data_IF_285964575102
#
_entry.id   IF_285964575102
#
_cell.length_a   1.000
_cell.length_b   1.000
_cell.length_c   1.000
_cell.angle_alpha   90.00
_cell.angle_beta   90.00
_cell.angle_gamma   90.00
#
_symmetry.space_group_name_H-M   'P 1'
#
loop_
_entity.id
_entity.type
_entity.pdbx_description
1 polymer ?
#
# COMPACT_ATOMS: atom_id res chain seq x y z
N UNK A 1 34.84 0.66 13.59
CA UNK A 1 34.66 -0.55 14.25
C UNK A 1 34.76 -0.19 15.62
N UNK A 2 35.90 0.51 16.37
CA UNK A 2 36.20 0.55 17.40
C UNK A 2 35.10 1.42 18.62
N UNK A 3 34.03 1.94 17.63
CA UNK A 3 33.05 2.82 18.69
C UNK A 3 31.57 1.88 18.79
N UNK A 4 31.01 1.13 18.04
CA UNK A 4 30.08 -0.14 18.07
C UNK A 4 30.15 -1.10 19.33
N UNK A 5 31.37 -1.17 19.57
CA UNK A 5 31.88 -2.27 20.26
C UNK A 5 32.11 -1.57 22.13
N UNK A 6 32.43 -0.67 21.98
CA UNK A 6 32.49 0.31 23.29
C UNK A 6 30.85 0.66 23.76
N UNK A 7 29.99 1.18 22.35
CA UNK A 7 28.61 1.44 22.92
C UNK A 7 27.80 0.03 23.09
N UNK A 8 28.56 -1.22 22.36
CA UNK A 8 27.52 -2.28 23.00
C UNK A 8 28.15 -3.15 24.79
N UNK A 9 29.59 -2.57 25.00
CA UNK A 9 29.69 -2.76 26.33
C UNK A 9 29.14 -2.13 27.50
N UNK A 10 28.92 -0.58 26.87
CA UNK A 10 28.54 0.34 27.52
C UNK A 10 27.21 -0.06 27.88
N UNK A 11 26.00 -0.86 27.32
CA UNK A 11 24.95 -0.88 27.32
C UNK A 11 24.39 -2.37 27.97
N UNK A 12 25.88 -3.90 28.33
CA UNK A 12 26.06 -4.49 29.24
C UNK A 12 26.18 -4.23 29.78
N UNK A 13 26.96 -3.09 30.56
CA UNK A 13 27.57 -2.71 31.81
C UNK A 13 25.90 -2.09 32.74
N UNK A 14 25.00 -1.11 32.51
CA UNK A 14 23.98 -0.55 32.27
C UNK A 14 22.89 -1.95 32.76
N UNK A 15 22.91 -2.99 31.85
CA UNK A 15 22.00 -3.61 32.14
C UNK A 15 22.71 -4.99 33.22
N UNK A 16 23.44 -4.67 33.70
CA UNK A 16 24.23 -5.62 35.39
C UNK A 16 23.67 -4.85 36.07
N UNK A 17 24.13 -3.44 36.17
CA UNK A 17 24.28 -2.57 36.86
C UNK A 17 22.16 -2.39 37.57
N UNK A 18 21.60 -2.14 36.93
CA UNK A 18 20.26 -2.18 36.94
C UNK A 18 20.02 -3.11 37.43
N UNK A 19 20.36 -4.70 36.88
CA UNK A 19 19.92 -5.74 37.80
C UNK A 19 20.22 -6.17 38.80
N UNK A 20 22.26 -5.81 39.10
CA UNK A 20 22.15 -5.59 40.74
C UNK A 20 21.41 -4.70 41.60
N UNK A 21 20.87 -3.29 40.89
CA UNK A 21 20.28 -2.54 41.99
C UNK A 21 18.74 -3.63 42.32
N UNK A 22 18.15 -3.98 41.13
CA UNK A 22 16.57 -4.60 41.34
C UNK A 22 17.25 -5.54 42.54
N UNK A 23 18.32 -6.78 42.07
CA UNK A 23 18.43 -8.01 42.60
C UNK A 23 18.88 -7.55 44.22
N UNK A 24 19.67 -6.47 44.27
CA UNK A 24 19.77 -6.20 46.05
C UNK A 24 18.99 -5.52 46.68
N UNK A 25 17.94 -4.94 46.03
CA UNK A 25 16.57 -4.08 46.48
C UNK A 25 15.41 -5.44 46.64
N UNK A 26 15.51 -6.17 46.47
CA UNK A 26 14.82 -7.62 46.47
C UNK A 26 15.13 -8.98 46.89
N UNK A 27 16.20 -8.97 47.71
CA UNK A 27 16.93 -10.38 47.71
C UNK A 27 16.00 -11.37 48.86
N UNK A 28 15.12 -10.52 49.62
CA UNK A 28 14.35 -11.30 50.12
C UNK A 28 13.37 -12.18 49.04
N UNK A 29 12.78 -11.02 47.55
CA UNK A 29 12.08 -11.98 46.84
C UNK A 29 12.30 -12.94 45.89
N UNK A 30 14.00 -12.46 45.39
CA UNK A 30 14.56 -13.62 45.22
C UNK A 30 15.03 -14.60 45.31
N UNK A 31 15.55 -14.69 46.75
CA UNK A 31 15.80 -16.05 47.17
C UNK A 31 14.29 -17.00 46.85
N UNK A 32 12.92 -16.26 47.28
CA UNK A 32 11.76 -17.38 46.65
C UNK A 32 12.08 -17.60 45.30
N UNK A 33 12.51 -17.24 44.61
CA UNK A 33 12.37 -16.85 42.93
C UNK A 33 13.52 -17.60 42.84
N UNK A 34 14.31 -18.70 43.88
CA UNK A 34 15.51 -19.55 43.18
C UNK A 34 14.53 -20.63 42.61
N UNK A 35 14.95 -20.86 41.12
CA UNK A 35 14.59 -21.80 40.22
C UNK A 35 13.89 -21.60 39.17
N UNK A 36 13.01 -20.48 39.03
CA UNK A 36 12.36 -20.23 37.80
C UNK A 36 13.14 -18.83 36.95
N UNK A 37 13.89 -19.32 35.76
CA UNK A 37 14.02 -18.79 34.95
C UNK A 37 13.02 -18.21 34.11
N UNK A 38 11.88 -19.04 34.07
CA UNK A 38 10.87 -18.54 33.81
C UNK A 38 10.18 -17.23 34.42
N UNK A 39 10.21 -16.86 35.84
CA UNK A 39 10.20 -15.74 36.40
C UNK A 39 10.83 -14.19 35.82
N UNK A 40 11.67 -14.78 35.83
CA UNK A 40 12.73 -13.38 35.06
C UNK A 40 12.83 -12.68 34.21
N UNK A 41 12.37 -13.94 32.94
CA UNK A 41 11.30 -13.65 31.75
C UNK A 41 10.63 -12.67 32.10
N UNK A 42 9.57 -13.52 32.80
CA UNK A 42 8.31 -12.47 32.85
C UNK A 42 8.30 -11.43 33.84
N UNK A 43 9.22 -10.96 34.71
CA UNK A 43 9.38 -9.02 35.21
C UNK A 43 10.27 -8.38 33.94
N UNK A 44 11.27 -9.32 33.13
CA UNK A 44 12.04 -8.37 31.86
C UNK A 44 10.82 -8.14 31.34
N UNK A 45 9.88 -8.84 30.92
CA UNK A 45 8.84 -8.39 30.01
C UNK A 45 7.72 -7.60 30.56
N UNK A 46 7.08 -7.25 31.43
CA UNK A 46 7.34 -6.36 32.67
C UNK A 46 7.26 -4.71 32.37
N UNK A 47 9.45 -4.78 32.82
CA UNK A 47 9.68 -3.91 32.66
C UNK A 47 10.28 -3.03 31.23
N UNK A 48 9.97 -4.16 30.23
CA UNK A 48 10.22 -3.60 28.87
C UNK A 48 8.85 -3.63 28.11
N UNK A 49 7.79 -4.07 28.48
CA UNK A 49 6.57 -3.88 27.93
C UNK A 49 6.15 -2.10 27.42
N UNK A 50 6.44 -1.52 28.34
CA UNK A 50 6.30 -0.30 27.43
C UNK A 50 7.24 0.21 26.28
N UNK A 51 8.19 0.10 26.50
CA UNK A 51 9.06 0.29 24.96
C UNK A 51 8.62 -0.43 23.66
N UNK A 52 8.43 -2.17 23.92
CA UNK A 52 7.80 -2.52 22.96
C UNK A 52 6.12 -2.53 22.51
N UNK A 53 5.85 -2.04 23.09
CA UNK A 53 4.20 -1.47 23.31
C UNK A 53 4.72 -0.13 21.86
N UNK A 54 5.56 0.60 22.36
CA UNK A 54 5.86 2.10 22.11
C UNK A 54 6.09 2.05 20.68
N UNK A 55 7.28 0.64 20.08
CA UNK A 55 8.01 0.31 19.21
C UNK A 55 6.88 -0.29 18.36
N UNK A 56 5.97 -1.16 18.65
CA UNK A 56 4.73 -1.76 17.76
C UNK A 56 3.46 -0.65 17.29
N UNK A 57 4.07 0.38 18.14
CA UNK A 57 2.56 1.43 17.32
C UNK A 57 3.65 2.21 16.88
N UNK A 58 4.62 2.52 16.94
CA UNK A 58 5.70 3.50 15.84
C UNK A 58 5.56 2.44 14.55
N UNK A 59 6.39 1.47 14.63
CA UNK A 59 5.95 0.54 13.39
C UNK A 59 4.37 0.13 12.28
N UNK A 60 3.33 0.14 13.48
CA UNK A 60 2.21 0.31 13.17
C UNK A 60 1.56 1.52 12.44
N UNK A 61 2.28 2.92 12.93
CA UNK A 61 1.54 3.66 11.99
C UNK A 61 2.77 4.21 11.01
N UNK A 62 4.61 3.70 10.85
CA UNK A 62 5.06 4.27 9.80
C UNK A 62 4.07 2.99 8.87
N UNK A 63 4.36 1.50 8.88
CA UNK A 63 3.54 0.44 8.46
C UNK A 63 1.78 1.29 7.32
N UNK A 64 1.16 1.82 8.09
CA UNK A 64 0.22 2.80 7.69
C UNK A 64 -0.03 3.63 6.95
N UNK A 65 1.20 4.82 7.12
CA UNK A 65 1.45 5.98 6.35
C UNK A 65 2.17 5.45 5.04
N UNK A 66 3.61 4.65 5.25
CA UNK A 66 3.83 4.07 4.23
C UNK A 66 2.54 3.26 3.07
N UNK A 67 1.44 2.43 3.65
CA UNK A 67 0.81 1.74 2.49
C UNK A 67 -0.02 2.63 2.25
N UNK A 68 -0.59 3.73 3.00
CA UNK A 68 -1.59 4.77 2.07
C UNK A 68 -0.75 5.18 0.94
N UNK A 69 0.55 5.98 1.62
CA UNK A 69 1.36 6.83 0.25
C UNK A 69 1.40 5.95 -1.06
N UNK A 70 1.82 4.54 -0.74
CA UNK A 70 2.04 3.73 -1.96
C UNK A 70 0.69 3.36 -2.77
N UNK A 71 -0.29 3.06 -1.68
CA UNK A 71 -1.72 2.92 -2.55
C UNK A 71 -2.43 3.75 -3.47
N UNK A 72 -1.75 5.15 -2.59
CA UNK A 72 -2.57 6.45 -3.13
C UNK A 72 -1.17 6.71 -4.85
N UNK A 73 -0.28 6.40 -4.72
CA UNK A 73 0.84 6.43 -6.16
C UNK A 73 0.29 5.58 -6.70
N UNK A 74 -0.03 4.05 -6.71
CA UNK A 74 -0.57 2.75 -7.34
C UNK A 74 -1.84 3.23 -8.28
N UNK A 75 -3.09 3.48 -7.35
CA UNK A 75 -4.00 3.99 -7.52
C UNK A 75 -4.39 5.15 -8.82
N UNK A 76 -3.04 6.04 -8.40
CA UNK A 76 -3.04 7.64 -9.27
C UNK A 76 -2.43 7.06 -10.82
N UNK A 77 -1.73 6.13 -10.80
CA UNK A 77 -0.91 5.67 -11.85
C UNK A 77 -1.84 4.92 -12.59
N UNK A 78 -2.19 3.43 -11.93
CA UNK A 78 -3.46 3.43 -12.52
C UNK A 78 -4.65 3.75 -13.05
N UNK A 79 -5.31 4.77 -12.62
CA UNK A 79 -6.31 5.29 -12.94
C UNK A 79 -5.98 6.40 -13.88
N UNK A 80 -4.79 6.78 -14.12
CA UNK A 80 -4.19 7.55 -15.51
C UNK A 80 -3.65 7.04 -16.33
N UNK A 81 -3.80 5.36 -16.41
CA UNK A 81 -3.05 4.73 -17.69
C UNK A 81 -4.62 4.23 -18.28
N UNK A 82 -5.89 4.10 -17.53
CA UNK A 82 -6.71 3.17 -17.33
C UNK A 82 -7.80 4.45 -18.03
N UNK A 83 -8.16 5.83 -17.69
CA UNK A 83 -8.61 6.85 -18.28
C UNK A 83 -7.63 7.58 -19.59
N UNK A 84 -6.62 7.09 -19.77
CA UNK A 84 -5.90 7.30 -21.44
C UNK A 84 -6.35 6.33 -22.13
N UNK A 85 -6.18 5.34 -21.79
CA UNK A 85 -6.73 4.01 -22.73
C UNK A 85 -8.43 3.92 -23.05
N UNK A 86 -9.38 4.48 -21.94
CA UNK A 86 -10.37 4.83 -22.14
C UNK A 86 -10.59 6.05 -22.96
N UNK A 87 -10.32 7.40 -22.82
CA UNK A 87 -10.30 8.41 -24.30
C UNK A 87 -9.51 8.04 -25.20
N UNK A 88 -8.52 7.22 -25.63
CA UNK A 88 -8.26 6.99 -26.47
C UNK A 88 -9.09 6.39 -27.58
N UNK A 89 -9.79 5.16 -26.93
CA UNK A 89 -10.77 4.48 -27.43
C UNK A 89 -12.00 5.31 -27.55
N UNK A 90 -12.58 6.32 -26.86
CA UNK A 90 -13.60 6.98 -27.23
C UNK A 90 -13.24 7.85 -28.16
N UNK A 91 -12.35 8.51 -28.15
CA UNK A 91 -11.54 9.52 -29.05
C UNK A 91 -11.46 8.51 -30.55
N UNK A 92 -11.34 7.55 -30.72
CA UNK A 92 -11.34 6.82 -31.89
C UNK A 92 -12.87 6.27 -32.51
N UNK A 93 -13.71 5.83 -31.69
CA UNK A 93 -14.71 5.91 -31.99
C UNK A 93 -15.33 6.93 -32.50
N UNK A 94 -15.56 8.13 -31.86
CA UNK A 94 -16.03 9.16 -32.26
C UNK A 94 -15.55 9.93 -33.95
N UNK A 95 -14.31 9.74 -33.98
CA UNK A 95 -13.64 10.10 -35.17
C UNK A 95 -14.12 9.15 -36.39
N UNK A 96 -14.48 8.25 -36.04
CA UNK A 96 -14.88 7.17 -37.07
C UNK A 96 -16.39 7.24 -37.08
N UNK A 97 -17.32 7.43 -35.98
CA UNK A 97 -18.35 8.00 -36.24
C UNK A 97 -18.76 9.32 -37.19
N UNK A 98 -18.14 10.17 -36.94
CA UNK A 98 -18.04 11.43 -37.51
C UNK A 98 -17.50 11.19 -39.21
N UNK A 99 -16.90 10.30 -39.40
CA UNK A 99 -16.58 9.64 -41.01
C UNK A 99 -17.89 9.12 -41.57
N UNK A 100 -18.20 8.42 -40.55
CA UNK A 100 -19.66 7.49 -40.97
C UNK A 100 -20.85 8.39 -41.56
N UNK A 101 -21.09 9.88 -40.50
CA UNK A 101 -21.76 10.44 -40.81
C UNK A 101 -21.82 11.73 -41.70
N UNK A 102 -20.50 11.70 -42.31
CA UNK A 102 -19.92 12.29 -43.46
C UNK A 102 -19.97 12.15 -44.68
N UNK A 103 -20.77 10.35 -44.61
CA UNK A 103 -20.67 9.36 -45.71
C UNK A 103 -19.49 8.82 -46.33
N UNK A 104 -18.28 9.24 -45.50
CA UNK A 104 -16.91 8.93 -46.36
C UNK A 104 -16.86 7.11 -46.45
N UNK A 105 -16.99 7.05 -44.96
CA UNK A 105 -16.92 5.55 -44.80
C UNK A 105 -18.32 4.67 -44.29
N UNK A 106 -18.60 3.66 -44.58
CA UNK A 106 -20.06 2.90 -43.83
C UNK A 106 -20.34 2.60 -42.68
N UNK A 107 -21.00 2.05 -41.91
CA UNK A 107 -20.79 2.21 -40.38
C UNK A 107 -20.19 0.54 -40.42
N UNK A 108 -20.56 -0.39 -41.34
CA UNK A 108 -19.64 -1.62 -40.86
C UNK A 108 -18.19 -1.50 -40.80
N UNK A 109 -17.88 -0.85 -41.83
CA UNK A 109 -15.83 -0.19 -41.67
C UNK A 109 -15.63 0.58 -40.86
N UNK A 110 -16.62 1.13 -40.45
CA UNK A 110 -16.30 2.37 -38.96
C UNK A 110 -16.41 1.05 -37.81
N UNK A 111 -16.81 0.26 -37.56
CA UNK A 111 -17.05 -0.90 -36.56
C UNK A 111 -15.98 -1.47 -36.35
N UNK A 112 -15.59 -2.16 -37.81
CA UNK A 112 -14.44 -2.92 -38.04
C UNK A 112 -12.96 -1.98 -37.32
N UNK A 113 -12.90 -0.88 -37.82
CA UNK A 113 -11.73 0.11 -37.58
C UNK A 113 -11.53 0.30 -35.78
N UNK A 114 -12.91 0.40 -35.66
CA UNK A 114 -13.21 0.72 -33.75
C UNK A 114 -13.46 -0.62 -33.28
N UNK A 115 -12.86 -1.43 -33.63
CA UNK A 115 -12.96 -3.16 -33.53
C UNK A 115 -13.77 -4.02 -32.59
N UNK A 116 -15.07 -3.08 -32.60
CA UNK A 116 -15.98 -3.75 -32.32
C UNK A 116 -17.65 -3.92 -33.02
N UNK A 117 -18.88 -4.75 -32.58
CA UNK A 117 -20.06 -5.20 -33.52
C UNK A 117 -20.08 -3.48 -34.02
N UNK A 118 -21.14 -4.22 -35.25
CA UNK A 118 -21.60 -2.96 -35.80
C UNK A 118 -22.88 -2.59 -34.85
N UNK A 119 -24.06 -3.39 -34.16
CA UNK A 119 -24.83 -3.06 -33.04
C UNK A 119 -23.99 -1.88 -31.94
N UNK A 120 -22.68 -2.55 -30.97
CA UNK A 120 -22.78 -1.77 -30.66
C UNK A 120 -21.82 -0.25 -31.20
N UNK A 121 -21.34 -0.28 -32.04
CA UNK A 121 -20.48 0.49 -32.78
C UNK A 121 -22.15 2.06 -33.10
N UNK A 122 -23.07 1.27 -33.41
CA UNK A 122 -24.50 2.13 -33.56
C UNK A 122 -25.00 2.73 -32.25
N UNK A 123 -24.44 1.63 -31.49
CA UNK A 123 -25.53 2.26 -30.24
C UNK A 123 -24.33 3.67 -29.43
N UNK A 124 -22.97 3.35 -29.78
CA UNK A 124 -22.57 4.21 -29.45
C UNK A 124 -21.84 5.63 -30.06
N UNK A 125 -22.29 5.61 -31.23
CA UNK A 125 -22.67 6.72 -32.72
C UNK A 125 -23.87 7.34 -32.13
N UNK A 126 -25.06 6.96 -31.43
CA UNK A 126 -26.18 7.18 -31.13
C UNK A 126 -26.05 8.02 -29.71
N UNK A 127 -25.52 7.22 -28.88
CA UNK A 127 -25.07 7.91 -27.29
C UNK A 127 -24.08 9.14 -27.69
N UNK A 128 -23.17 9.33 -28.61
CA UNK A 128 -22.46 10.34 -28.26
C UNK A 128 -23.18 11.19 -29.89
N UNK A 129 -24.48 11.07 -29.91
CA UNK A 129 -25.26 11.99 -30.87
C UNK A 129 -24.98 12.54 -32.61
N UNK A 130 -24.33 11.36 -32.77
CA UNK A 130 -23.82 11.57 -34.30
C UNK A 130 -25.21 10.61 -35.18
N UNK A 131 -25.41 10.92 -36.06
CA UNK A 131 -26.95 10.58 -37.18
C UNK A 131 -25.76 9.16 -37.67
N UNK A 132 -26.64 8.32 -38.25
CA UNK A 132 -26.93 7.33 -38.88
C UNK A 132 -26.93 7.78 -40.18
N UNK A 133 -26.25 7.82 -41.59
CA UNK A 133 -27.28 8.23 -42.96
C UNK A 133 -28.21 6.93 -43.17
N UNK A 134 -28.97 7.82 -43.78
CA UNK A 134 -30.08 6.26 -44.01
C UNK A 134 -29.20 6.32 -45.42
N UNK A 135 -29.23 4.63 -46.05
CA UNK A 135 -28.48 4.11 -47.04
C UNK A 135 -29.83 4.55 -47.78
#
# INVERSE_FOLDING_TARGET
>A
MLEVSAFAEREKNLADIVLRVIVNSNMEKVREWKGSERIMCEALRVLMADELNEERMEGQREGRVEGQREGRIEGQREGRIEGRREGQREGQIRAYASLVQDGIITVEIGAEKAGMSVDDFTKEMKKAGYVIPAV
#
